data_IF_631038827532
#
_entry.id   IF_631038827532
#
_cell.length_a   1.000
_cell.length_b   1.000
_cell.length_c   1.000
_cell.angle_alpha   90.00
_cell.angle_beta   90.00
_cell.angle_gamma   90.00
#
_symmetry.space_group_name_H-M   'P 1'
#
loop_
_entity.id
_entity.type
_entity.pdbx_description
1 polymer ?
#
# COMPACT_ATOMS: atom_id res chain seq x y z
N UNK A 1 25.94 50.66 -7.56
CA UNK A 1 25.66 48.95 -7.31
C UNK A 1 24.17 48.61 -6.69
N UNK A 2 23.03 48.26 -7.06
CA UNK A 2 21.70 48.97 -6.87
C UNK A 2 21.26 47.00 -6.71
N UNK A 3 20.94 47.03 -5.52
CA UNK A 3 21.29 45.47 -4.54
C UNK A 3 19.77 45.76 -4.98
N UNK A 4 19.21 44.52 -5.36
CA UNK A 4 18.16 44.43 -4.90
C UNK A 4 17.57 44.24 -3.66
N UNK A 5 16.23 45.25 -3.27
CA UNK A 5 15.94 44.35 -1.89
C UNK A 5 14.78 43.59 -1.88
N UNK A 6 15.16 42.32 -2.02
CA UNK A 6 14.28 41.15 -2.05
C UNK A 6 13.03 41.77 -0.85
N UNK A 7 11.85 41.13 -1.53
CA UNK A 7 10.90 41.54 -1.02
C UNK A 7 10.24 41.03 -0.41
N UNK A 8 10.94 40.75 1.44
CA UNK A 8 10.42 40.06 2.33
C UNK A 8 8.49 39.37 2.36
N UNK A 9 8.12 40.79 2.16
CA UNK A 9 6.50 40.95 2.33
C UNK A 9 6.24 39.97 0.82
N UNK A 10 7.06 39.95 -0.20
CA UNK A 10 6.47 38.85 -1.32
C UNK A 10 6.31 37.98 -1.11
N UNK A 11 7.68 37.20 -0.69
CA UNK A 11 8.26 35.46 -0.26
C UNK A 11 7.19 35.81 0.75
N UNK A 12 7.06 36.11 1.93
CA UNK A 12 5.96 35.84 3.19
C UNK A 12 4.74 35.66 2.06
N UNK A 13 3.73 36.47 1.58
CA UNK A 13 2.62 36.56 1.00
C UNK A 13 2.13 34.91 -0.23
N UNK A 14 3.53 34.60 -0.69
CA UNK A 14 3.88 33.40 -1.72
C UNK A 14 3.85 32.30 -0.97
N UNK A 15 4.67 32.12 0.43
CA UNK A 15 4.87 31.31 0.97
C UNK A 15 3.10 31.06 1.99
N UNK A 16 2.92 31.58 2.42
CA UNK A 16 1.09 31.86 3.00
C UNK A 16 0.12 31.28 1.92
N UNK A 17 0.44 31.56 0.70
CA UNK A 17 -0.62 31.58 -0.31
C UNK A 17 -0.33 30.21 -0.67
N UNK A 18 0.92 29.17 -0.82
CA UNK A 18 1.12 27.88 -0.80
C UNK A 18 0.86 26.92 0.31
N UNK A 19 0.78 27.38 1.56
CA UNK A 19 0.61 26.97 2.67
C UNK A 19 -0.64 26.80 2.96
N UNK A 20 -1.64 27.99 2.44
CA UNK A 20 -3.23 27.65 2.27
C UNK A 20 -3.50 27.13 0.91
N UNK A 21 -3.00 26.76 -0.30
CA UNK A 21 -3.18 25.70 -1.04
C UNK A 21 -3.02 24.82 -0.53
N UNK A 22 -2.14 24.34 -0.04
CA UNK A 22 -1.58 23.00 0.48
C UNK A 22 -2.44 21.97 1.50
N UNK A 23 -2.85 23.37 2.54
CA UNK A 23 -4.10 22.87 3.28
C UNK A 23 -5.07 22.70 2.67
N UNK A 24 -5.90 23.96 1.61
CA UNK A 24 -7.11 23.24 1.10
C UNK A 24 -7.24 21.93 0.34
N UNK A 25 -5.84 21.44 -0.40
CA UNK A 25 -5.40 20.04 -1.03
C UNK A 25 -5.69 18.84 -0.61
N UNK A 26 -5.15 19.16 1.06
CA UNK A 26 -5.02 18.11 1.83
C UNK A 26 -6.11 17.58 2.35
N UNK A 27 -6.89 18.49 2.97
CA UNK A 27 -8.17 18.98 3.53
C UNK A 27 -9.60 18.45 3.05
N UNK A 28 -9.23 19.04 1.80
CA UNK A 28 -10.44 18.50 0.72
C UNK A 28 -11.93 19.08 1.33
N UNK A 29 -12.43 20.24 2.06
CA UNK A 29 -13.44 20.10 2.81
C UNK A 29 -13.53 19.58 4.02
N UNK A 30 -12.66 18.62 4.50
CA UNK A 30 -12.91 18.05 5.63
C UNK A 30 -12.04 18.70 6.58
N UNK A 31 -12.35 17.89 8.17
CA UNK A 31 -11.61 18.91 9.05
C UNK A 31 -9.80 18.01 9.35
N UNK A 32 -8.82 18.90 10.03
CA UNK A 32 -7.58 17.75 10.24
C UNK A 32 -8.15 16.63 10.94
N UNK A 33 -9.09 16.84 12.02
CA UNK A 33 -8.65 15.39 12.49
C UNK A 33 -9.34 14.49 11.69
N UNK A 34 -10.50 14.26 11.07
CA UNK A 34 -10.92 13.81 10.05
C UNK A 34 -9.85 13.27 9.10
N UNK A 35 -9.29 14.00 8.48
CA UNK A 35 -7.91 13.49 7.88
C UNK A 35 -7.08 12.72 7.98
N UNK A 36 -6.37 13.17 9.40
CA UNK A 36 -5.57 12.42 10.30
C UNK A 36 -6.31 10.79 10.07
N UNK A 37 -7.63 10.78 10.98
CA UNK A 37 -8.41 9.62 11.39
C UNK A 37 -8.29 8.43 9.65
N UNK A 38 -8.76 9.15 8.78
CA UNK A 38 -8.54 8.56 7.32
C UNK A 38 -7.33 8.51 7.31
N UNK A 39 -6.35 8.58 7.52
CA UNK A 39 -4.65 8.37 7.44
C UNK A 39 -4.68 6.85 8.35
N UNK A 40 -4.74 7.02 9.79
CA UNK A 40 -4.57 6.25 10.99
C UNK A 40 -5.23 4.95 10.66
N UNK A 41 -6.66 5.16 9.89
CA UNK A 41 -7.55 3.63 9.49
C UNK A 41 -6.63 3.34 8.44
N UNK A 42 -5.85 3.84 7.37
CA UNK A 42 -5.61 3.35 6.38
C UNK A 42 -3.99 2.66 6.91
N UNK A 43 -3.48 3.13 7.87
CA UNK A 43 -1.92 2.81 8.36
C UNK A 43 -2.16 1.58 9.72
N UNK A 44 -3.28 1.48 9.54
CA UNK A 44 -3.18 0.18 11.11
C UNK A 44 -3.52 -1.06 10.49
N UNK A 45 -3.83 -1.43 9.22
CA UNK A 45 -3.38 -3.11 9.07
C UNK A 45 -1.77 -3.15 8.74
N UNK A 46 -0.92 -2.19 8.50
CA UNK A 46 0.59 -2.44 7.84
C UNK A 46 1.23 -2.52 9.32
N UNK A 47 0.55 -1.42 10.06
CA UNK A 47 0.74 -1.59 11.56
C UNK A 47 1.29 -2.39 12.52
N UNK A 48 -0.12 -3.10 12.25
CA UNK A 48 -0.72 -4.19 12.62
C UNK A 48 0.16 -5.42 12.51
N UNK A 49 0.31 -5.64 11.76
CA UNK A 49 1.56 -6.50 10.95
C UNK A 49 3.06 -6.50 11.27
N UNK A 50 3.46 -5.21 11.35
CA UNK A 50 4.80 -5.16 12.17
C UNK A 50 4.97 -5.20 13.86
N UNK A 51 3.44 -4.62 14.30
CA UNK A 51 3.63 -5.09 15.58
C UNK A 51 3.65 -6.54 15.73
N UNK A 52 2.43 -7.28 15.26
CA UNK A 52 2.53 -8.61 15.40
C UNK A 52 3.61 -9.11 14.87
N UNK A 53 4.51 -9.08 13.66
CA UNK A 53 5.55 -9.63 13.76
C UNK A 53 6.78 -9.47 14.67
N UNK A 54 6.93 -8.35 15.41
CA UNK A 54 7.62 -7.83 16.41
C UNK A 54 7.27 -8.85 17.98
N UNK A 55 5.72 -9.09 18.10
CA UNK A 55 5.49 -9.66 19.15
C UNK A 55 6.08 -11.38 19.10
N UNK A 56 5.68 -11.87 17.64
CA UNK A 56 6.14 -13.62 17.55
C UNK A 56 7.16 -13.99 18.23
N UNK A 57 8.43 -12.86 18.39
CA UNK A 57 9.42 -13.53 20.26
C UNK A 57 9.03 -13.94 20.61
N UNK A 58 7.61 -13.74 21.42
CA UNK A 58 6.92 -14.21 22.79
C UNK A 58 5.91 -15.18 22.56
N UNK A 59 6.11 -16.28 21.52
CA UNK A 59 5.48 -17.26 21.33
C UNK A 59 6.52 -18.29 21.99
N UNK A 60 6.04 -18.94 22.64
CA UNK A 60 6.85 -20.19 23.57
C UNK A 60 7.45 -21.10 22.43
N UNK A 61 8.93 -21.66 22.31
CA UNK A 61 9.32 -22.76 21.29
C UNK A 61 8.81 -23.87 21.36
N UNK A 62 7.99 -23.97 22.40
CA UNK A 62 7.64 -25.88 23.03
C UNK A 62 5.91 -25.84 22.30
N UNK A 63 5.71 -24.69 21.36
CA UNK A 63 4.10 -25.04 20.55
C UNK A 63 4.31 -24.28 19.46
N UNK A 64 5.50 -24.16 18.92
CA UNK A 64 5.86 -23.52 17.54
C UNK A 64 6.30 -24.94 16.74
N UNK A 65 5.59 -24.71 15.38
CA UNK A 65 6.00 -26.30 14.73
C UNK A 65 7.51 -26.60 14.35
N UNK A 66 7.70 -27.42 13.44
CA UNK A 66 9.26 -27.97 12.85
C UNK A 66 9.26 -27.09 11.78
N UNK A 67 10.68 -26.70 11.85
CA UNK A 67 10.67 -26.05 10.38
C UNK A 67 11.45 -27.01 9.21
N UNK A 68 10.94 -26.92 8.47
CA UNK A 68 11.07 -27.01 7.07
C UNK A 68 12.21 -26.64 6.19
N UNK A 69 12.86 -27.83 6.14
CA UNK A 69 14.53 -27.01 4.94
C UNK A 69 14.59 -28.19 3.88
N UNK A 70 13.13 -28.96 3.88
CA UNK A 70 13.50 -29.39 2.27
C UNK A 70 12.58 -29.73 1.45
N UNK A 71 11.18 -28.90 1.58
CA UNK A 71 10.61 -28.63 0.87
C UNK A 71 10.47 -27.53 -0.32
N UNK A 72 11.17 -26.04 0.45
CA UNK A 72 11.74 -24.87 -0.70
C UNK A 72 13.09 -25.41 -1.35
N UNK A 73 13.98 -26.12 -1.49
CA UNK A 73 14.51 -26.21 -2.27
C UNK A 73 14.07 -27.43 -3.41
N UNK A 74 13.47 -28.28 -2.98
CA UNK A 74 12.99 -29.21 -3.69
C UNK A 74 11.98 -28.56 -5.02
N UNK A 75 11.07 -28.00 -4.30
CA UNK A 75 10.10 -26.59 -4.86
C UNK A 75 10.04 -25.67 -5.79
N UNK A 76 11.44 -25.00 -5.20
CA UNK A 76 12.06 -24.10 -6.34
C UNK A 76 13.04 -24.75 -7.50
N UNK A 77 13.62 -26.45 -6.77
CA UNK A 77 14.50 -26.66 -8.29
C UNK A 77 13.21 -26.97 -9.60
N UNK A 78 12.17 -27.82 -8.99
CA UNK A 78 11.24 -28.08 -9.48
C UNK A 78 10.28 -27.06 -10.65
N UNK A 79 9.38 -25.84 -9.79
CA UNK A 79 9.38 -24.78 -10.36
C UNK A 79 10.25 -23.99 -11.72
N UNK A 80 11.53 -23.93 -11.47
CA UNK A 80 12.49 -23.46 -12.07
C UNK A 80 12.99 -24.64 -13.17
N UNK A 81 12.63 -26.01 -13.69
CA UNK A 81 13.05 -26.49 -14.75
C UNK A 81 11.92 -26.16 -15.69
N UNK A 82 11.90 -26.96 -16.83
CA UNK A 82 11.37 -26.20 -18.09
C UNK A 82 10.23 -26.97 -18.25
N UNK A 83 9.81 -28.22 -17.78
CA UNK A 83 8.56 -29.04 -17.32
C UNK A 83 7.84 -27.89 -16.31
N UNK A 84 8.49 -27.56 -15.09
CA UNK A 84 7.73 -26.72 -14.15
C UNK A 84 7.27 -25.29 -14.58
N UNK A 85 8.11 -24.86 -15.70
CA UNK A 85 7.72 -23.11 -15.88
C UNK A 85 6.65 -23.78 -17.47
N UNK A 86 6.60 -24.68 -17.67
CA UNK A 86 5.53 -25.12 -18.73
C UNK A 86 4.47 -25.01 -17.75
N UNK A 87 4.49 -25.88 -16.98
CA UNK A 87 3.27 -26.84 -16.25
C UNK A 87 2.47 -25.36 -15.51
N UNK A 88 3.62 -24.40 -14.91
CA UNK A 88 3.07 -23.17 -14.60
C UNK A 88 2.44 -22.15 -15.33
N UNK A 89 3.04 -22.10 -16.49
CA UNK A 89 2.51 -21.43 -17.74
C UNK A 89 1.09 -21.80 -17.92
N UNK A 90 0.90 -23.47 -18.30
CA UNK A 90 -0.69 -23.80 -18.57
C UNK A 90 -1.59 -23.29 -17.09
N UNK A 91 -1.30 -23.96 -16.50
CA UNK A 91 -2.36 -23.32 -14.86
C UNK A 91 -1.91 -22.01 -15.02
N UNK A 92 -1.46 -20.66 -15.30
CA UNK A 92 -1.90 -19.44 -15.87
C UNK A 92 -2.59 -19.38 -16.69
N UNK A 93 -2.88 -19.85 -17.68
CA UNK A 93 -4.10 -19.47 -19.11
C UNK A 93 -5.18 -19.23 -18.86
N UNK A 94 -6.10 -19.81 -17.63
CA UNK A 94 -7.63 -19.49 -17.71
C UNK A 94 -7.16 -17.90 -16.73
N UNK A 95 -6.29 -17.45 -15.94
CA UNK A 95 -6.29 -16.75 -15.14
C UNK A 95 -6.06 -15.39 -16.77
N UNK A 96 -4.59 -15.73 -17.38
CA UNK A 96 -4.80 -14.99 -18.66
C UNK A 96 -5.40 -14.65 -19.44
N UNK A 97 -6.44 -15.58 -19.85
CA UNK A 97 -8.04 -15.94 -20.86
C UNK A 97 -8.48 -14.58 -19.59
N UNK A 98 -9.03 -15.08 -18.76
CA UNK A 98 -9.43 -14.47 -18.07
C UNK A 98 -9.46 -12.47 -17.83
N UNK A 99 -8.43 -12.35 -18.16
CA UNK A 99 -7.50 -10.89 -17.98
C UNK A 99 -7.72 -10.56 -19.08
N UNK A 100 -7.84 -11.35 -20.61
CA UNK A 100 -7.62 -10.96 -21.76
C UNK A 100 -9.06 -10.16 -21.91
N UNK A 101 -10.36 -10.97 -21.42
CA UNK A 101 -11.63 -10.33 -21.87
C UNK A 101 -11.63 -9.48 -20.88
N UNK A 102 -11.50 -9.42 -19.62
CA UNK A 102 -12.33 -8.52 -18.76
C UNK A 102 -11.43 -7.12 -19.05
N UNK A 103 -10.07 -7.10 -19.45
CA UNK A 103 -9.60 -5.93 -20.03
C UNK A 103 -10.15 -5.36 -21.38
N UNK A 104 -10.90 -6.26 -21.93
CA UNK A 104 -11.52 -5.32 -23.72
C UNK A 104 -12.62 -4.68 -23.51
N UNK A 105 -13.66 -4.89 -22.18
CA UNK A 105 -14.16 -3.69 -22.20
C UNK A 105 -14.37 -2.46 -22.09
N UNK A 106 -15.45 -2.09 -22.87
CA UNK A 106 -16.17 -0.53 -23.02
C UNK A 106 -14.38 0.64 -23.42
N UNK A 107 -13.40 0.17 -23.58
CA UNK A 107 -11.99 0.79 -23.98
C UNK A 107 -12.59 1.33 -25.59
N UNK A 108 -12.40 2.29 -25.99
CA UNK A 108 -12.01 2.77 -27.39
C UNK A 108 -11.32 1.70 -28.00
N UNK A 109 -11.53 1.74 -29.68
CA UNK A 109 -11.18 0.73 -30.75
C UNK A 109 -9.55 0.48 -30.30
N UNK A 110 -8.72 1.81 -30.25
CA UNK A 110 -7.30 1.67 -29.93
C UNK A 110 -6.96 1.21 -28.66
N UNK A 111 -7.76 1.48 -27.79
CA UNK A 111 -7.24 0.80 -26.18
C UNK A 111 -7.62 -0.60 -26.33
N UNK A 112 -9.07 -1.13 -26.74
CA UNK A 112 -9.26 -2.94 -26.44
C UNK A 112 -8.46 -3.51 -26.58
N UNK A 113 -7.23 -3.38 -27.63
CA UNK A 113 -6.43 -4.27 -27.93
C UNK A 113 -4.85 -4.41 -26.30
N UNK A 114 -4.99 -3.35 -25.44
CA UNK A 114 -4.53 -3.63 -24.06
C UNK A 114 -4.96 -5.21 -23.38
N UNK A 115 -6.03 -5.78 -23.30
CA UNK A 115 -6.53 -6.94 -22.59
C UNK A 115 -5.06 -7.84 -23.34
N UNK A 116 -4.37 -7.60 -24.49
CA UNK A 116 -3.34 -8.64 -24.84
C UNK A 116 -2.97 -8.64 -23.91
N UNK A 117 -2.10 -7.37 -23.58
CA UNK A 117 -0.77 -7.67 -23.05
C UNK A 117 -0.91 -7.74 -21.69
N UNK A 118 -2.14 -7.27 -21.01
CA UNK A 118 -1.84 -8.08 -19.70
C UNK A 118 -2.13 -9.50 -19.76
N UNK A 119 -3.01 -10.09 -20.74
CA UNK A 119 -2.92 -11.62 -20.53
C UNK A 119 -1.25 -12.29 -20.83
N UNK A 120 -1.00 -11.26 -21.73
CA UNK A 120 0.64 -11.84 -21.94
C UNK A 120 1.72 -11.66 -20.71
N UNK A 121 1.30 -10.63 -19.83
CA UNK A 121 2.16 -10.19 -19.32
C UNK A 121 1.67 -11.87 -17.96
N UNK A 122 1.21 -12.22 -17.93
CA UNK A 122 0.59 -13.17 -16.76
C UNK A 122 0.97 -14.42 -17.60
N UNK A 123 1.13 -14.64 -19.01
CA UNK A 123 1.68 -15.82 -19.24
C UNK A 123 2.97 -16.12 -19.25
N UNK A 124 3.96 -14.86 -19.73
CA UNK A 124 5.36 -14.25 -19.27
C UNK A 124 5.67 -14.78 -18.37
N UNK A 125 4.87 -14.25 -17.51
CA UNK A 125 5.04 -14.60 -15.51
C UNK A 125 6.57 -15.55 -15.30
N UNK A 126 6.11 -17.16 -15.54
CA UNK A 126 6.71 -18.09 -15.16
C UNK A 126 8.27 -18.21 -15.81
N UNK A 127 8.50 -17.68 -16.70
CA UNK A 127 9.41 -16.82 -17.85
C UNK A 127 10.53 -16.29 -17.19
N UNK A 128 9.72 -15.28 -16.57
CA UNK A 128 10.27 -14.06 -15.96
C UNK A 128 10.69 -14.35 -14.89
N UNK A 129 10.19 -14.99 -14.00
CA UNK A 129 10.77 -15.96 -12.71
C UNK A 129 11.70 -16.77 -12.99
N UNK A 130 11.64 -17.21 -14.03
CA UNK A 130 12.81 -18.46 -14.16
C UNK A 130 14.00 -17.51 -14.38
N UNK A 131 13.87 -15.97 -15.11
CA UNK A 131 14.70 -15.12 -15.84
C UNK A 131 15.54 -14.29 -14.69
N UNK A 132 14.40 -14.18 -13.51
CA UNK A 132 14.95 -13.47 -12.37
C UNK A 132 15.86 -14.41 -11.27
N UNK A 133 15.81 -15.73 -11.35
CA UNK A 133 16.13 -16.47 -10.86
C UNK A 133 17.69 -17.09 -11.29
N UNK A 134 18.04 -16.82 -12.21
CA UNK A 134 19.05 -17.09 -13.43
C UNK A 134 20.02 -16.22 -13.24
N UNK A 135 19.42 -14.72 -13.47
CA UNK A 135 20.22 -13.40 -13.02
C UNK A 135 20.32 -13.64 -11.72
N UNK A 136 19.91 -14.02 -10.94
CA UNK A 136 19.92 -14.12 -9.52
C UNK A 136 21.74 -15.00 -9.08
N UNK A 137 21.90 -15.57 -10.35
CA UNK A 137 23.05 -16.64 -10.26
C UNK A 137 24.68 -15.96 -11.25
N UNK A 138 24.47 -14.67 -10.96
CA UNK A 138 25.22 -13.65 -11.56
C UNK A 138 26.56 -13.67 -10.52
N UNK A 139 27.85 -13.64 -11.15
CA UNK A 139 28.60 -13.01 -10.02
C UNK A 139 28.71 -12.10 -9.39
N UNK A 140 29.20 -12.17 -7.98
CA UNK A 140 28.75 -11.44 -6.95
C UNK A 140 29.87 -10.11 -7.37
N UNK A 141 29.21 -8.95 -7.06
CA UNK A 141 30.34 -7.96 -7.14
C UNK A 141 29.62 -6.54 -6.54
N UNK A 142 30.47 -5.67 -5.78
CA UNK A 142 29.80 -4.47 -5.45
C UNK A 142 28.83 -3.56 -5.84
N UNK A 143 28.91 -3.58 -7.25
CA UNK A 143 27.81 -2.96 -8.18
C UNK A 143 26.38 -3.18 -8.38
N UNK A 144 26.15 -5.09 -8.30
CA UNK A 144 25.74 -5.57 -8.18
C UNK A 144 24.91 -5.83 -6.82
N UNK A 145 25.43 -5.72 -5.91
CA UNK A 145 25.39 -5.76 -4.36
C UNK A 145 24.52 -4.72 -4.13
N UNK A 146 25.13 -3.15 -4.18
CA UNK A 146 24.36 -1.64 -4.73
C UNK A 146 23.44 -1.77 -5.14
N UNK A 147 23.02 -1.99 -6.04
CA UNK A 147 22.19 -2.20 -7.35
C UNK A 147 20.82 -3.09 -6.63
N UNK A 148 20.96 -4.27 -6.31
CA UNK A 148 20.37 -4.79 -5.58
C UNK A 148 19.76 -4.68 -3.93
N UNK A 149 20.42 -4.23 -3.60
CA UNK A 149 20.24 -3.27 -2.12
C UNK A 149 19.35 -2.08 -2.38
N UNK A 150 19.54 -1.49 -3.71
CA UNK A 150 18.80 -0.37 -4.46
C UNK A 150 16.94 -0.88 -4.06
N UNK A 151 16.45 -1.78 -4.76
CA UNK A 151 14.84 -2.30 -4.54
C UNK A 151 14.99 -2.80 -3.02
N UNK A 152 15.90 -3.82 -3.13
CA UNK A 152 15.08 -4.90 -1.71
C UNK A 152 15.70 -4.23 -0.55
N UNK A 153 16.67 -3.63 -0.66
CA UNK A 153 16.74 -2.84 1.00
C UNK A 153 16.31 -1.56 0.99
N UNK A 154 16.12 -0.40 0.47
CA UNK A 154 15.63 0.75 0.29
C UNK A 154 14.52 0.57 0.02
N UNK A 155 14.06 0.50 -1.29
CA UNK A 155 12.65 0.71 -1.38
C UNK A 155 11.97 -0.31 -1.16
N UNK A 156 12.00 -1.56 -0.51
CA UNK A 156 11.19 -2.26 0.35
C UNK A 156 10.11 -1.60 1.00
N UNK A 157 11.06 -0.59 2.69
CA UNK A 157 10.59 0.36 3.30
C UNK A 157 9.74 1.61 2.57
N UNK A 158 10.33 1.75 1.66
CA UNK A 158 10.18 3.23 1.03
C UNK A 158 9.17 3.14 0.13
N UNK A 159 8.68 2.36 -0.79
CA UNK A 159 7.83 2.17 -2.09
C UNK A 159 5.99 2.03 -1.21
N UNK A 160 6.13 1.51 -0.12
CA UNK A 160 4.64 1.52 0.52
C UNK A 160 4.24 3.21 0.70
N UNK A 161 4.51 3.68 0.92
CA UNK A 161 4.33 4.88 1.72
C UNK A 161 4.79 5.59 -0.02
N UNK A 162 5.56 5.76 -0.46
CA UNK A 162 5.49 6.18 -1.97
C UNK A 162 4.40 6.14 -2.76
N UNK A 163 3.71 5.12 -2.86
CA UNK A 163 2.49 4.22 -3.67
C UNK A 163 1.48 4.24 -3.04
N UNK A 164 1.15 4.74 -1.60
CA UNK A 164 0.09 5.33 -0.86
C UNK A 164 -0.01 6.69 -1.25
N UNK A 165 1.08 7.88 -0.62
CA UNK A 165 0.67 9.13 -1.89
C UNK A 165 0.79 8.95 -3.21
N UNK A 166 1.54 8.42 -4.30
CA UNK A 166 1.26 8.35 -5.51
C UNK A 166 -0.51 8.07 -5.94
N UNK A 167 -0.94 6.85 -5.18
CA UNK A 167 -2.14 6.52 -4.93
C UNK A 167 -3.29 7.59 -4.87
N UNK A 168 -2.95 8.37 -3.55
CA UNK A 168 -3.32 9.71 -3.18
C UNK A 168 -3.80 10.86 -4.05
N UNK A 169 -2.68 11.00 -4.86
CA UNK A 169 -1.96 11.59 -5.92
C UNK A 169 -2.84 11.64 -7.39
N UNK A 170 -3.31 10.18 -7.68
CA UNK A 170 -3.44 9.77 -9.00
C UNK A 170 -5.21 8.37 -8.80
N UNK A 171 -4.99 7.96 -7.63
CA UNK A 171 -6.40 7.16 -7.69
C UNK A 171 -7.69 7.90 -6.84
N UNK A 172 -8.18 7.59 -6.77
CA UNK A 172 -10.03 7.89 -6.56
C UNK A 172 -9.56 8.16 -4.99
N UNK A 173 -10.66 8.86 -5.13
CA UNK A 173 -10.82 9.30 -3.27
C UNK A 173 -11.07 7.97 -2.04
N UNK A 174 -10.18 7.85 -1.04
CA UNK A 174 -9.94 6.47 -0.31
C UNK A 174 -9.21 5.41 -0.18
N UNK A 175 -8.94 5.47 -2.08
CA UNK A 175 -8.45 4.45 -2.47
C UNK A 175 -6.60 4.32 -1.64
N UNK A 176 -6.38 5.06 -1.59
CA UNK A 176 -4.94 5.02 -0.50
C UNK A 176 -5.10 4.27 1.06
N UNK A 177 -6.20 4.77 1.54
CA UNK A 177 -6.29 4.17 2.84
C UNK A 177 -6.68 2.63 2.44
N UNK A 178 -7.53 1.94 1.23
CA UNK A 178 -7.78 0.64 0.75
C UNK A 178 -6.55 -0.23 0.23
N UNK A 179 -5.72 0.35 -0.29
CA UNK A 179 -4.20 0.12 -0.40
C UNK A 179 -3.80 -0.04 0.91
N UNK A 180 -3.27 0.53 1.98
CA UNK A 180 -3.27 0.47 3.14
C UNK A 180 -3.73 -0.99 3.92
N UNK A 181 -5.11 -1.01 3.59
CA UNK A 181 -5.90 -2.76 4.40
C UNK A 181 -5.91 -3.97 3.40
N UNK A 182 -5.43 -3.59 1.94
CA UNK A 182 -4.88 -4.32 1.22
C UNK A 182 -3.43 -5.31 1.75
N UNK A 183 -2.20 -4.19 1.34
CA UNK A 183 -0.61 -4.32 2.05
C UNK A 183 -0.95 -4.97 3.52
N UNK A 184 -1.85 -4.97 4.23
CA UNK A 184 -2.23 -5.24 5.78
C UNK A 184 -2.46 -6.21 5.37
N UNK A 185 -3.53 -6.84 5.16
CA UNK A 185 -4.08 -8.06 4.89
C UNK A 185 -3.06 -9.26 4.38
N UNK A 186 -2.47 -8.77 3.20
CA UNK A 186 -1.69 -9.85 2.62
C UNK A 186 -0.17 -9.97 3.73
N UNK A 187 0.27 -9.02 4.34
CA UNK A 187 1.66 -9.27 5.07
C UNK A 187 0.74 -9.88 6.44
N UNK A 188 -0.18 -9.74 6.85
CA UNK A 188 -1.09 -10.28 7.86
C UNK A 188 -1.53 -11.99 7.77
N UNK A 189 -1.55 -12.51 6.31
CA UNK A 189 -1.26 -13.57 5.82
C UNK A 189 0.00 -14.33 5.66
N UNK A 190 0.60 -13.81 5.17
CA UNK A 190 2.35 -14.04 4.92
C UNK A 190 2.53 -14.33 6.59
N UNK A 191 2.61 -13.44 7.15
CA UNK A 191 3.05 -13.38 8.89
C UNK A 191 2.46 -14.47 9.73
N UNK A 192 1.22 -14.98 9.50
CA UNK A 192 0.67 -16.09 9.77
C UNK A 192 1.16 -17.47 9.42
N UNK A 193 1.05 -17.64 7.94
CA UNK A 193 1.97 -18.42 7.28
C UNK A 193 3.19 -18.71 7.89
N UNK A 194 4.31 -18.33 8.18
CA UNK A 194 5.41 -17.67 8.62
C UNK A 194 5.64 -18.68 10.05
N UNK A 195 4.59 -18.09 10.97
CA UNK A 195 4.45 -18.57 11.78
C UNK A 195 3.54 -20.31 12.28
N UNK A 196 2.77 -20.75 11.26
CA UNK A 196 2.32 -22.25 11.14
C UNK A 196 3.01 -22.91 10.11
N UNK A 197 4.04 -22.40 9.62
CA UNK A 197 4.65 -22.89 8.31
C UNK A 197 6.24 -22.69 7.85
N UNK A 198 7.23 -22.48 8.84
CA UNK A 198 8.17 -22.25 8.91
C UNK A 198 8.97 -22.75 8.34
N UNK A 199 10.07 -21.94 7.16
CA UNK A 199 10.73 -22.65 6.14
C UNK A 199 11.97 -22.08 6.34
N UNK A 200 12.87 -22.76 5.91
CA UNK A 200 14.38 -22.06 5.63
C UNK A 200 14.91 -21.63 4.19
N UNK A 201 14.92 -20.38 4.10
CA UNK A 201 15.79 -19.00 2.59
C UNK A 201 17.39 -19.57 2.63
N UNK A 202 17.74 -19.75 1.72
CA UNK A 202 18.55 -19.93 0.59
C UNK A 202 20.06 -19.65 1.79
N UNK A 203 19.89 -18.34 2.28
CA UNK A 203 20.87 -18.59 3.34
C UNK A 203 21.33 -19.32 4.47
N UNK A 204 20.37 -20.17 4.55
CA UNK A 204 20.57 -20.87 5.93
C UNK A 204 21.72 -22.27 5.34
N UNK A 205 21.59 -22.57 4.03
CA UNK A 205 22.16 -23.35 3.48
C UNK A 205 23.70 -23.05 2.60
N UNK A 206 23.62 -22.14 2.64
CA UNK A 206 24.62 -21.05 2.13
C UNK A 206 25.78 -21.11 3.61
N UNK A 207 24.88 -21.13 4.54
CA UNK A 207 25.55 -21.08 5.95
C UNK A 207 26.14 -22.11 6.74
N UNK A 208 25.46 -23.31 6.60
CA UNK A 208 24.97 -24.93 7.37
C UNK A 208 24.86 -25.86 6.40
N UNK A 209 25.24 -25.66 5.49
CA UNK A 209 25.33 -26.58 4.11
C UNK A 209 24.11 -27.08 3.80
N UNK A 210 23.78 -28.17 2.72
CA UNK A 210 22.88 -28.71 2.28
C UNK A 210 22.04 -29.70 3.11
N UNK A 211 23.01 -30.59 3.95
CA UNK A 211 22.93 -31.94 4.82
C UNK A 211 23.29 -31.57 6.25
N UNK A 212 22.29 -30.43 6.69
CA UNK A 212 22.47 -29.80 7.91
C UNK A 212 21.31 -30.44 8.40
N UNK A 213 21.76 -30.62 9.87
CA UNK A 213 20.40 -31.12 10.70
C UNK A 213 19.38 -30.15 10.94
N UNK A 214 18.20 -30.65 11.39
CA UNK A 214 17.24 -29.79 11.70
C UNK A 214 17.25 -28.79 12.16
N UNK A 215 17.22 -27.70 11.90
CA UNK A 215 17.51 -26.72 12.69
C UNK A 215 16.60 -26.25 13.81
N UNK A 216 16.42 -25.87 15.27
CA UNK A 216 15.46 -25.35 16.11
C UNK A 216 15.35 -23.72 16.19
N UNK A 217 14.63 -22.85 17.29
CA UNK A 217 14.71 -21.95 17.17
C UNK A 217 15.54 -21.35 18.03
N UNK A 218 16.84 -21.78 17.92
CA UNK A 218 17.91 -21.18 18.53
C UNK A 218 18.52 -20.44 17.57
N UNK A 219 18.63 -20.83 16.48
CA UNK A 219 19.43 -20.48 15.46
C UNK A 219 19.24 -18.37 15.05
N UNK A 220 20.16 -17.75 14.82
CA UNK A 220 20.12 -16.61 14.97
C UNK A 220 19.70 -15.88 13.17
N UNK A 221 19.51 -14.94 13.58
CA UNK A 221 18.39 -14.50 12.27
C UNK A 221 19.71 -13.87 11.28
N UNK A 222 20.09 -13.74 10.32
CA UNK A 222 20.67 -13.63 9.06
C UNK A 222 20.89 -12.26 7.80
N UNK A 223 21.49 -11.60 7.91
CA UNK A 223 21.37 -10.60 7.03
C UNK A 223 21.66 -11.54 5.17
N UNK A 224 22.05 -12.30 5.27
CA UNK A 224 22.32 -12.86 4.12
C UNK A 224 23.11 -11.96 2.95
N UNK A 225 22.98 -12.05 1.67
CA UNK A 225 23.70 -10.72 0.78
C UNK A 225 23.85 -9.32 1.51
N UNK A 226 22.67 -9.17 2.42
CA UNK A 226 23.14 -7.83 2.62
C UNK A 226 24.37 -7.65 3.43
N UNK A 227 24.81 -8.60 3.96
CA UNK A 227 25.95 -8.84 5.05
C UNK A 227 27.30 -7.81 4.15
N UNK A 228 27.38 -7.91 2.72
CA UNK A 228 28.03 -7.12 1.78
C UNK A 228 27.82 -5.61 1.77
N UNK A 229 26.58 -5.57 1.73
CA UNK A 229 26.06 -3.73 1.67
C UNK A 229 26.32 -3.07 2.80
N UNK A 230 26.15 -3.76 3.73
CA UNK A 230 26.73 -3.68 5.17
C UNK A 230 28.36 -3.11 4.96
N UNK A 231 29.27 -4.11 4.89
CA UNK A 231 30.36 -4.14 4.15
C UNK A 231 30.85 -3.00 3.82
N UNK A 232 30.44 -2.73 1.78
CA UNK A 232 30.73 -1.60 1.11
C UNK A 232 30.10 -0.52 1.80
N UNK A 233 28.70 0.23 2.59
CA UNK A 233 28.81 1.57 3.23
C UNK A 233 29.15 1.57 4.33
N UNK A 234 30.11 0.53 4.96
CA UNK A 234 30.87 0.76 6.22
C UNK A 234 29.85 0.95 7.42
N UNK A 235 28.49 0.21 7.50
CA UNK A 235 27.26 0.06 8.42
C UNK A 235 27.58 -1.42 9.09
N UNK A 236 26.32 -1.42 10.09
CA UNK A 236 25.86 -2.67 10.34
C UNK A 236 24.37 -2.73 10.64
N UNK A 237 23.74 -1.88 9.87
CA UNK A 237 22.29 -1.82 10.07
C UNK A 237 21.53 -2.98 9.29
N UNK A 238 22.11 -3.45 8.47
CA UNK A 238 21.48 -4.85 8.34
C UNK A 238 21.67 -5.95 8.87
N UNK A 239 23.07 -6.41 9.33
CA UNK A 239 23.21 -7.17 10.67
C UNK A 239 22.89 -6.88 12.04
N UNK A 240 22.66 -6.11 12.37
CA UNK A 240 22.10 -5.17 13.33
C UNK A 240 20.36 -5.95 13.32
N UNK A 241 19.57 -5.19 12.21
CA UNK A 241 18.18 -5.41 12.01
C UNK A 241 17.90 -7.10 11.58
N UNK A 242 18.76 -7.88 11.19
CA UNK A 242 18.11 -9.72 10.85
C UNK A 242 18.84 -10.21 11.93
N UNK A 243 20.07 -9.61 12.87
CA UNK A 243 20.06 -10.41 14.08
C UNK A 243 19.01 -10.30 14.99
N UNK A 244 18.05 -9.42 14.72
CA UNK A 244 16.90 -9.44 16.00
C UNK A 244 15.68 -9.81 15.47
N UNK A 245 15.71 -10.49 14.55
CA UNK A 245 14.83 -11.06 13.88
C UNK A 245 13.61 -12.19 14.24
N UNK A 246 12.53 -12.06 14.71
CA UNK A 246 11.54 -12.71 15.55
C UNK A 246 10.99 -13.66 14.80
N UNK A 247 11.19 -13.90 13.62
CA UNK A 247 10.58 -14.80 12.18
C UNK A 247 11.94 -15.58 11.51
N UNK A 248 12.57 -15.73 11.84
CA UNK A 248 14.02 -16.28 11.38
C UNK A 248 14.06 -17.02 9.99
N UNK A 249 12.82 -17.97 10.48
CA UNK A 249 12.49 -19.25 9.11
C UNK A 249 10.99 -18.95 8.01
N UNK A 250 11.38 -17.50 8.33
CA UNK A 250 9.99 -16.73 7.38
C UNK A 250 10.07 -16.49 6.07
N UNK A 251 10.72 -17.85 5.06
CA UNK A 251 10.91 -17.92 3.82
C UNK A 251 9.61 -17.40 3.33
N UNK A 252 8.35 -18.51 3.09
CA UNK A 252 7.50 -18.23 2.23
C UNK A 252 6.01 -17.52 2.42
N UNK A 253 5.33 -17.23 2.59
CA UNK A 253 5.19 -16.17 1.06
C UNK A 253 6.72 -15.35 1.46
N UNK A 254 6.39 -15.04 0.02
CA UNK A 254 7.86 -13.41 0.23
C UNK A 254 6.81 -12.34 0.59
N UNK A 255 6.98 -11.66 1.31
CA UNK A 255 6.18 -10.22 2.17
C UNK A 255 6.89 -9.38 0.96
N UNK A 256 8.21 -9.28 0.52
CA UNK A 256 8.84 -8.59 -0.59
C UNK A 256 8.01 -8.27 -1.67
N UNK A 257 8.04 -10.04 -2.21
CA UNK A 257 6.93 -9.74 -3.50
C UNK A 257 6.24 -9.88 -3.63
N UNK A 258 5.37 -9.85 -2.46
CA UNK A 258 3.82 -9.77 -2.16
C UNK A 258 3.71 -7.77 -1.95
N UNK A 259 4.97 -7.35 -1.40
CA UNK A 259 4.56 -5.95 -1.55
C UNK A 259 4.31 -4.83 -2.28
N UNK A 260 5.81 -5.38 -3.30
CA UNK A 260 6.34 -5.31 -5.17
C UNK A 260 5.03 -5.27 -5.93
N UNK A 261 4.24 -6.55 -5.93
CA UNK A 261 3.28 -6.82 -6.46
C UNK A 261 1.84 -5.60 -5.93
N UNK A 262 1.76 -5.72 -4.68
CA UNK A 262 0.40 -5.15 -4.23
C UNK A 262 0.63 -3.16 -4.94
N UNK A 263 1.79 -2.95 -4.63
CA UNK A 263 2.15 -1.59 -4.78
C UNK A 263 2.18 -1.40 -6.50
N UNK A 264 2.63 -2.25 -7.32
CA UNK A 264 2.04 -2.33 -9.09
C UNK A 264 0.71 -2.86 -9.23
N UNK A 265 0.41 -3.18 -8.70
CA UNK A 265 -1.62 -3.16 -9.07
C UNK A 265 -1.96 -2.47 -8.68
N UNK A 266 -1.99 -1.61 -7.48
CA UNK A 266 -2.95 -0.54 -7.52
C UNK A 266 -1.94 0.90 -8.52
N UNK A 267 -0.46 0.96 -8.74
CA UNK A 267 -0.22 1.63 -9.89
C UNK A 267 -0.41 1.19 -11.49
N UNK A 268 -0.85 0.59 -11.28
CA UNK A 268 -1.54 -0.57 -13.09
C UNK A 268 -3.08 -0.34 -12.89
N UNK A 269 -3.74 0.06 -11.66
CA UNK A 269 -5.34 0.47 -11.97
C UNK A 269 -5.64 2.01 -12.22
N UNK A 270 -4.64 2.68 -11.77
CA UNK A 270 -5.01 4.00 -12.15
C UNK A 270 -3.90 4.95 -12.72
N UNK A 271 -3.07 4.42 -13.57
CA UNK A 271 -2.12 4.58 -14.64
C UNK A 271 -2.91 4.45 -15.98
N UNK A 272 -2.57 5.82 -16.33
CA UNK A 272 -2.89 5.94 -18.06
C UNK A 272 -2.17 5.30 -19.14
N UNK A 273 -2.39 4.74 -20.02
CA UNK A 273 -1.80 3.58 -20.97
C UNK A 273 -1.57 2.42 -20.58
N UNK A 274 0.16 2.40 -20.59
CA UNK A 274 0.81 1.20 -20.58
C UNK A 274 1.70 1.45 -19.09
N UNK A 275 1.83 2.33 -18.88
CA UNK A 275 2.62 3.30 -17.81
C UNK A 275 2.94 2.32 -16.76
N UNK A 276 1.30 1.75 -15.92
CA UNK A 276 1.48 0.90 -14.98
C UNK A 276 2.04 -0.18 -15.34
N UNK A 277 1.55 -0.35 -16.16
CA UNK A 277 2.40 -1.76 -17.13
C UNK A 277 3.69 -2.41 -16.88
N UNK A 278 4.36 -0.86 -17.72
CA UNK A 278 5.80 -0.94 -17.80
C UNK A 278 5.91 -0.70 -16.00
N UNK A 279 6.18 -0.03 -15.65
CA UNK A 279 6.24 0.18 -14.20
C UNK A 279 6.19 -1.42 -13.05
N UNK A 280 4.87 -1.90 -13.50
CA UNK A 280 5.06 -3.50 -12.76
C UNK A 280 5.83 -4.68 -13.07
N UNK A 281 6.26 -4.21 -14.42
CA UNK A 281 7.22 -5.18 -14.84
C UNK A 281 9.22 -4.53 -14.84
N UNK A 282 9.46 -3.73 -14.69
CA UNK A 282 10.64 -3.22 -14.26
C UNK A 282 10.52 -3.24 -12.70
N UNK A 283 9.57 -2.76 -11.48
CA UNK A 283 9.94 -2.60 -10.30
C UNK A 283 9.81 -4.33 -9.85
N UNK A 284 8.94 -4.83 -10.16
CA UNK A 284 8.61 -6.45 -9.74
C UNK A 284 10.06 -7.42 -10.72
N UNK A 285 10.41 -7.37 -11.53
CA UNK A 285 11.65 -7.83 -12.08
C UNK A 285 13.03 -7.65 -11.37
N UNK A 286 12.99 -6.31 -10.85
CA UNK A 286 14.14 -6.08 -9.85
C UNK A 286 13.79 -6.20 -8.46
N UNK A 287 13.11 -5.93 -7.78
CA UNK A 287 12.97 -6.91 -6.63
C UNK A 287 12.57 -8.05 -6.68
N UNK A 288 12.24 -8.79 -7.63
CA UNK A 288 12.81 -10.64 -7.62
C UNK A 288 13.49 -11.01 -7.74
N UNK A 289 14.63 -10.67 -8.81
CA UNK A 289 16.14 -10.54 -9.28
C UNK A 289 16.82 -10.27 -7.81
N UNK A 290 16.52 -8.76 -6.93
CA UNK A 290 17.75 -8.57 -5.93
C UNK A 290 16.93 -9.27 -4.60
N UNK A 291 15.99 -10.17 -4.42
CA UNK A 291 15.37 -10.87 -3.21
C UNK A 291 16.10 -12.27 -3.31
N UNK A 292 16.43 -12.69 -4.43
CA UNK A 292 17.47 -14.04 -4.83
C UNK A 292 18.83 -13.90 -5.12
N UNK A 293 19.09 -13.01 -5.87
CA UNK A 293 20.86 -12.62 -5.52
C UNK A 293 21.19 -12.11 -4.62
N UNK A 294 20.48 -11.45 -3.45
CA UNK A 294 20.75 -11.27 -1.91
C UNK A 294 20.27 -12.47 -0.88
N UNK A 295 20.30 -14.04 -1.72
CA UNK A 295 19.98 -15.36 -0.77
C UNK A 295 19.01 -15.20 0.18
N UNK A 296 17.96 -14.22 -0.23
CA UNK A 296 16.74 -14.31 0.89
C UNK A 296 15.59 -15.13 0.78
N UNK A 297 15.45 -14.94 -0.46
CA UNK A 297 14.25 -15.90 -1.12
C UNK A 297 14.48 -16.71 -2.13
N UNK A 298 13.95 -18.11 -2.08
CA UNK A 298 13.54 -18.80 -3.21
C UNK A 298 12.73 -18.50 -4.02
N UNK A 299 12.61 -18.59 -5.45
CA UNK A 299 11.42 -18.29 -6.71
C UNK A 299 10.08 -18.80 -6.56
N UNK A 300 9.82 -19.99 -5.15
CA UNK A 300 8.66 -20.50 -4.93
C UNK A 300 8.54 -19.47 -3.80
N UNK A 301 8.93 -18.66 -2.86
CA UNK A 301 8.40 -17.79 -2.43
C UNK A 301 7.77 -16.33 -2.86
N UNK A 302 8.56 -16.12 -4.20
CA UNK A 302 8.34 -14.99 -4.72
C UNK A 302 6.75 -15.15 -5.82
N UNK A 303 6.48 -16.55 -6.02
CA UNK A 303 4.98 -16.89 -6.78
C UNK A 303 4.39 -17.19 -5.30
N UNK A 304 4.66 -17.33 -4.52
CA UNK A 304 3.75 -17.54 -3.23
C UNK A 304 3.29 -15.87 -3.39
N UNK A 305 3.91 -15.11 -2.76
CA UNK A 305 3.92 -13.89 -2.28
C UNK A 305 3.31 -13.07 -3.24
N UNK A 306 3.27 -13.34 -4.72
CA UNK A 306 2.48 -12.80 -5.95
C UNK A 306 1.15 -13.63 -5.96
N UNK A 307 1.01 -14.49 -5.24
CA UNK A 307 -0.69 -15.05 -5.27
C UNK A 307 -1.32 -14.31 -4.01
N UNK A 308 -0.81 -14.11 -2.94
CA UNK A 308 -1.38 -13.74 -1.95
C UNK A 308 -1.56 -11.99 -2.17
N UNK A 309 -0.78 -11.71 -2.44
CA UNK A 309 -0.78 -9.89 -3.58
C UNK A 309 -2.06 -9.92 -4.25
N UNK A 310 -2.02 -10.94 -5.17
CA UNK A 310 -3.44 -11.04 -6.39
C UNK A 310 -4.91 -11.36 -5.92
N UNK A 311 -4.80 -11.74 -4.92
CA UNK A 311 -5.81 -13.08 -3.86
C UNK A 311 -6.50 -11.61 -2.73
N UNK A 312 -5.61 -10.99 -2.37
CA UNK A 312 -5.56 -9.58 -1.47
C UNK A 312 -6.13 -8.89 -2.16
N UNK A 313 -6.04 -8.29 -3.02
CA UNK A 313 -5.89 -7.09 -4.30
C UNK A 313 -7.40 -7.13 -5.19
N UNK A 314 -7.71 -8.55 -5.59
CA UNK A 314 -9.06 -9.03 -5.90
C UNK A 314 -10.22 -8.78 -4.75
N UNK A 315 -10.10 -9.00 -3.67
CA UNK A 315 -10.73 -9.13 -2.75
C UNK A 315 -10.84 -7.70 -2.35
N UNK A 316 -10.15 -6.41 -1.96
CA UNK A 316 -10.42 -5.49 -1.77
C UNK A 316 -10.80 -4.77 -3.17
N UNK A 317 -10.56 -5.05 -4.33
CA UNK A 317 -10.81 -4.47 -5.54
C UNK A 317 -12.56 -4.43 -5.88
N UNK A 318 -13.48 -5.86 -5.57
CA UNK A 318 -14.14 -6.15 -5.67
C UNK A 318 -15.39 -5.43 -4.53
N UNK A 319 -14.56 -5.40 -3.09
CA UNK A 319 -15.43 -5.17 -1.95
C UNK A 319 -15.81 -3.47 -2.07
N UNK A 320 -14.36 -2.89 -2.31
CA UNK A 320 -14.39 -1.17 -2.20
C UNK A 320 -14.23 -0.65 -3.33
N UNK A 321 -12.63 -0.86 -3.83
CA UNK A 321 -12.39 0.16 -5.04
C UNK A 321 -13.64 0.02 -5.80
N UNK A 322 -14.31 -0.70 -6.44
CA UNK A 322 -15.32 -0.96 -7.57
C UNK A 322 -16.10 0.70 -7.13
N UNK A 323 -16.38 0.67 -5.64
CA UNK A 323 -17.73 1.33 -5.43
C UNK A 323 -16.74 2.35 -4.62
N UNK A 324 -15.78 3.03 -4.75
CA UNK A 324 -15.30 4.24 -4.61
C UNK A 324 -15.14 4.65 -5.84
N UNK A 325 -14.23 3.57 -6.88
CA UNK A 325 -14.45 4.53 -8.32
C UNK A 325 -16.02 4.85 -8.98
N UNK A 326 -16.75 4.35 -8.63
CA UNK A 326 -18.00 4.34 -8.85
C UNK A 326 -18.22 5.59 -8.47
N UNK A 327 -18.37 5.92 -7.06
CA UNK A 327 -18.57 6.93 -6.68
C UNK A 327 -18.05 8.53 -7.18
N UNK A 328 -16.50 8.26 -7.40
CA UNK A 328 -15.81 8.98 -7.64
C UNK A 328 -16.25 9.88 -9.35
N UNK A 329 -16.21 8.99 -10.04
CA UNK A 329 -16.84 9.17 -11.58
C UNK A 329 -18.56 9.85 -11.44
N UNK A 330 -19.13 8.76 -10.69
CA UNK A 330 -20.47 9.79 -10.66
C UNK A 330 -21.14 10.72 -9.75
N UNK A 331 -20.35 11.36 -9.18
CA UNK A 331 -20.21 13.14 -7.89
C UNK A 331 -18.99 13.90 -8.70
N UNK A 332 -18.22 13.75 -9.75
CA UNK A 332 -17.60 14.17 -10.44
C UNK A 332 -16.12 15.06 -9.08
N UNK A 333 -15.91 13.72 -8.43
CA UNK A 333 -15.00 13.81 -7.37
C UNK A 333 -13.31 14.18 -7.85
N UNK A 334 -12.29 14.78 -7.12
CA UNK A 334 -11.47 14.66 -7.18
C UNK A 334 -10.10 14.12 -6.95
N UNK A 335 -8.91 14.17 -7.55
CA UNK A 335 -7.70 13.56 -7.06
C UNK A 335 -7.21 14.43 -6.52
N UNK A 336 -5.89 13.87 -5.85
CA UNK A 336 -4.97 14.99 -5.18
C UNK A 336 -4.21 15.64 -6.30
N UNK A 337 -3.98 15.15 -7.49
CA UNK A 337 -3.23 15.95 -8.65
C UNK A 337 -3.80 16.70 -8.60
N UNK A 338 -5.15 17.00 -9.25
CA UNK A 338 -6.49 17.33 -9.67
C UNK A 338 -6.74 18.75 -8.72
N UNK A 339 -6.96 18.60 -7.23
CA UNK A 339 -6.49 19.84 -6.63
C UNK A 339 -5.75 20.75 -6.63
N UNK A 340 -4.26 20.03 -6.40
CA UNK A 340 -2.90 20.38 -6.51
C UNK A 340 -2.90 21.47 -7.73
N UNK A 341 -2.98 20.86 -8.76
CA UNK A 341 -2.47 21.56 -10.30
C UNK A 341 -3.74 22.17 -10.89
N UNK A 342 -4.97 21.83 -10.71
CA UNK A 342 -6.32 22.31 -11.23
C UNK A 342 -7.22 23.10 -10.58
N UNK A 343 -7.08 23.28 -9.41
CA UNK A 343 -7.74 24.21 -8.54
C UNK A 343 -9.37 23.47 -8.41
N UNK A 344 -9.79 22.33 -9.06
CA UNK A 344 -10.78 22.14 -9.12
C UNK A 344 -11.64 21.21 -8.08
N UNK A 345 -13.08 21.35 -7.73
CA UNK A 345 -13.85 21.11 -6.41
C UNK A 345 -14.06 19.60 -6.78
N UNK A 346 -14.77 18.93 -5.57
CA UNK A 346 -15.87 17.93 -6.23
C UNK A 346 -16.85 18.46 -6.44
N UNK A 347 -17.10 17.55 -7.34
CA UNK A 347 -17.98 18.31 -8.03
C UNK A 347 -18.24 19.03 -9.48
N UNK A 348 -16.93 18.87 -9.44
CA UNK A 348 -16.56 19.76 -11.10
C UNK A 348 -15.53 18.93 -11.59
N UNK A 349 -15.62 17.48 -11.54
CA UNK A 349 -14.57 16.83 -12.37
C UNK A 349 -15.44 15.80 -13.48
N UNK A 350 -16.77 16.37 -14.12
CA UNK A 350 -17.07 15.27 -15.06
C UNK A 350 -16.26 15.63 -16.54
N UNK A 351 -15.90 14.29 -16.59
CA UNK A 351 -15.26 14.21 -18.18
C UNK A 351 -15.58 12.70 -18.82
N UNK A 352 -15.41 12.76 -19.68
CA UNK A 352 -15.00 11.79 -20.83
C UNK A 352 -14.64 10.63 -20.30
N UNK A 353 -13.83 10.30 -19.95
CA UNK A 353 -12.76 9.68 -19.37
C UNK A 353 -14.00 8.73 -18.07
N UNK A 354 -14.34 9.78 -16.61
CA UNK A 354 -15.33 8.99 -15.88
C UNK A 354 -15.97 8.57 -16.45
N UNK A 355 -16.81 8.81 -17.69
CA UNK A 355 -18.00 8.42 -17.97
C UNK A 355 -17.83 7.04 -18.79
N UNK A 356 -16.53 6.80 -19.22
CA UNK A 356 -16.17 5.40 -19.96
C UNK A 356 -15.39 4.84 -18.76
N UNK A 357 -15.19 5.43 -17.70
CA UNK A 357 -15.21 4.33 -16.68
C UNK A 357 -16.39 3.92 -15.66
N UNK A 358 -17.36 4.53 -15.49
CA UNK A 358 -18.92 4.47 -15.08
C UNK A 358 -19.48 3.21 -15.74
N UNK A 359 -19.52 3.40 -17.30
CA UNK A 359 -19.66 2.63 -18.26
C UNK A 359 -18.88 0.91 -17.57
N UNK A 360 -18.05 0.92 -17.86
CA UNK A 360 -16.89 -0.32 -17.63
C UNK A 360 -17.47 -0.59 -16.42
N UNK A 361 -18.07 0.28 -15.25
CA UNK A 361 -18.31 -0.72 -14.07
C UNK A 361 -19.80 -0.85 -13.65
N UNK A 362 -20.48 -0.56 -14.48
CA UNK A 362 -22.31 -0.88 -15.15
C UNK A 362 -22.61 -2.14 -15.54
N UNK A 363 -21.38 -2.50 -16.29
CA UNK A 363 -21.12 -3.73 -17.50
C UNK A 363 -20.68 -5.20 -16.24
N UNK A 364 -21.57 -5.44 -15.87
CA UNK A 364 -21.58 -6.60 -14.90
C UNK A 364 -23.35 -7.07 -14.11
N UNK A 365 -23.57 -6.06 -13.85
CA UNK A 365 -25.22 -6.24 -13.13
C UNK A 365 -26.28 -5.93 -13.63
N UNK A 366 -26.34 -5.10 -15.10
CA UNK A 366 -27.55 -4.69 -16.35
C UNK A 366 -27.58 -5.00 -17.78
N UNK A 367 -27.67 -6.45 -17.09
CA UNK A 367 -28.25 -7.44 -18.34
C UNK A 367 -29.25 -8.64 -18.22
N UNK A 368 -30.26 -8.73 -18.44
CA UNK A 368 -31.43 -9.92 -18.18
C UNK A 368 -30.99 -10.89 -18.52
N UNK A 369 -30.02 -11.99 -18.51
CA UNK A 369 -29.42 -12.92 -19.13
C UNK A 369 -30.84 -13.97 -19.23
N UNK A 370 -31.84 -13.58 -19.57
CA UNK A 370 -32.66 -15.19 -20.16
C UNK A 370 -31.91 -16.59 -20.84
N UNK A 371 -31.08 -17.31 -20.43
CA UNK A 371 -31.27 -18.49 -20.69
C UNK A 371 -30.14 -19.47 -19.92
N UNK A 372 -30.84 -20.96 -19.27
CA UNK A 372 -30.09 -21.51 -18.33
C UNK A 372 -29.62 -21.50 -17.56
N UNK A 373 -29.73 -21.96 -16.45
CA UNK A 373 -28.48 -21.71 -14.99
C UNK A 373 -29.24 -22.48 -13.99
N UNK A 374 -29.96 -23.40 -13.43
CA UNK A 374 -30.89 -23.74 -12.30
C UNK A 374 -30.77 -23.21 -11.46
N UNK A 375 -32.20 -22.99 -11.31
CA UNK A 375 -32.73 -22.16 -10.17
C UNK A 375 -33.25 -23.13 -9.24
N UNK A 376 -32.72 -22.82 -7.89
CA UNK A 376 -33.27 -23.30 -6.24
C UNK A 376 -33.60 -22.21 -5.70
N UNK A 377 -35.12 -22.24 -5.57
CA UNK A 377 -36.09 -21.39 -5.03
C UNK A 377 -36.54 -22.44 -3.69
N UNK A 378 -36.82 -21.53 -2.38
CA UNK A 378 -38.20 -21.09 -2.22
C UNK A 378 -38.58 -19.70 -2.62
N UNK A 379 -40.06 -19.74 -2.85
CA UNK A 379 -40.81 -18.46 -2.92
C UNK A 379 -40.98 -17.81 -1.48
N UNK A 380 -41.59 -16.73 -1.37
CA UNK A 380 -42.24 -16.19 -0.64
C UNK A 380 -42.52 -14.54 -1.36
N UNK A 381 -44.35 -14.78 -2.04
CA UNK A 381 -44.75 -13.20 -2.83
C UNK A 381 -45.01 -11.88 -1.57
N UNK A 382 -44.12 -10.71 -2.36
CA UNK A 382 -44.88 -9.65 -1.77
C UNK A 382 -44.83 -8.41 -2.97
N UNK A 383 -45.97 -7.54 -3.18
CA UNK A 383 -46.01 -6.83 -4.79
C UNK A 383 -45.74 -5.41 -4.73
N UNK A 384 -45.71 -5.15 -6.10
CA UNK A 384 -45.56 -4.03 -7.07
C UNK A 384 -45.44 -2.83 -6.12
N UNK A 385 -44.29 -2.45 -7.00
CA UNK A 385 -43.63 -0.73 -7.85
C UNK A 385 -43.09 -0.34 -8.69
N UNK A 386 -43.45 -0.12 -9.67
CA UNK A 386 -42.63 0.12 -10.78
C UNK A 386 -41.68 1.04 -10.59
N UNK A 387 -40.34 0.87 -11.10
CA UNK A 387 -38.98 1.63 -11.36
C UNK A 387 -39.63 3.37 -11.76
N UNK A 388 -39.57 4.24 -11.77
CA UNK A 388 -39.08 5.74 -12.18
C UNK A 388 -37.82 5.75 -13.32
N UNK A 389 -37.66 5.75 -14.42
CA UNK A 389 -36.71 6.21 -15.24
C UNK A 389 -36.38 7.44 -14.88
N UNK A 390 -35.02 7.22 -14.03
CA UNK A 390 -33.99 8.54 -14.14
C UNK A 390 -33.25 9.25 -15.03
N UNK A 391 -34.13 10.47 -15.78
CA UNK A 391 -33.52 10.71 -16.99
C UNK A 391 -31.94 12.06 -16.30
N UNK A 392 -30.64 12.38 -16.23
CA UNK A 392 -29.88 12.84 -16.25
C UNK A 392 -30.68 14.36 -16.05
N UNK A 393 -30.54 15.34 -14.69
CA UNK A 393 -30.97 16.67 -14.76
C UNK A 393 -30.25 17.44 -15.80
N UNK A 394 -31.05 18.49 -15.66
CA UNK A 394 -30.92 19.24 -17.26
C UNK A 394 -29.97 20.44 -16.58
N UNK A 395 -28.68 21.33 -16.91
CA UNK A 395 -28.30 22.53 -17.33
C UNK A 395 -28.84 23.43 -16.51
N UNK A 396 -28.57 23.95 -15.52
CA UNK A 396 -29.05 25.19 -14.51
C UNK A 396 -27.79 26.49 -14.21
N UNK A 397 -28.23 27.70 -14.82
CA UNK A 397 -26.80 28.63 -14.82
C UNK A 397 -27.02 29.04 -13.34
N UNK A 398 -26.35 29.45 -12.33
CA UNK A 398 -26.33 29.80 -10.57
C UNK A 398 -25.54 30.86 -10.55
N UNK A 399 -26.71 31.91 -10.91
CA UNK A 399 -26.49 33.09 -9.91
C UNK A 399 -26.36 33.98 -9.31
N UNK A 400 -25.26 34.54 -8.51
CA UNK A 400 -25.13 34.52 -6.89
C UNK A 400 -26.36 34.70 -5.98
N UNK A 401 -26.98 34.69 -5.37
CA UNK A 401 -27.93 35.64 -4.14
C UNK A 401 -27.18 35.92 -2.82
N UNK A 402 -26.86 36.93 -2.37
CA UNK A 402 -26.39 37.41 -1.65
C UNK A 402 -27.43 36.73 -0.30
N UNK A 403 -26.65 36.40 0.66
CA UNK A 403 -27.24 36.66 2.18
C UNK A 403 -26.82 38.09 3.07
N UNK A 404 -28.23 38.58 3.24
CA UNK A 404 -28.84 39.94 3.97
C UNK A 404 -27.88 40.07 5.22
N UNK A 405 -27.36 41.09 5.08
CA UNK A 405 -26.72 42.13 6.16
C UNK A 405 -28.08 42.30 7.38
N UNK A 406 -27.36 41.80 8.87
CA UNK A 406 -28.03 42.77 10.00
C UNK A 406 -27.55 43.93 10.78
N UNK A 407 -27.89 45.32 10.83
CA UNK A 407 -27.86 46.63 10.83
C UNK A 407 -27.94 46.50 11.95
N UNK A 408 -27.15 47.02 13.28
CA UNK A 408 -27.23 47.88 14.53
C UNK A 408 -28.09 48.89 15.08
N UNK A 409 -28.63 48.97 16.22
CA UNK A 409 -29.70 49.47 16.73
C UNK A 409 -31.06 49.86 16.48
N UNK A 410 -32.08 50.42 17.24
CA UNK A 410 -32.57 50.95 18.70
C UNK A 410 -32.58 50.66 19.53
N UNK A 411 -32.18 50.40 20.80
CA UNK A 411 -33.22 50.45 22.07
C UNK A 411 -32.17 50.61 23.34
N UNK A 412 -32.79 51.21 24.06
CA UNK A 412 -32.10 52.19 25.30
C UNK A 412 -33.47 51.94 26.39
N UNK A 413 -32.73 51.93 27.86
CA UNK A 413 -33.44 52.29 29.02
C UNK A 413 -34.16 51.00 29.14
N UNK A 414 -33.68 50.32 30.47
CA UNK A 414 -33.38 50.84 31.79
C UNK A 414 -32.67 49.93 32.39
N UNK A 415 -31.23 50.34 33.19
CA UNK A 415 -31.41 51.17 34.53
C UNK A 415 -31.72 50.44 35.23
N UNK A 416 -31.00 49.94 37.08
CA UNK A 416 -29.96 50.72 37.16
C UNK A 416 -29.10 50.16 39.03
N UNK A 417 -27.99 50.60 39.54
CA UNK A 417 -27.48 50.10 40.76
C UNK A 417 -27.21 48.53 40.93
N UNK A 418 -26.53 47.89 41.73
CA UNK A 418 -25.51 48.66 42.58
C UNK A 418 -24.50 47.02 43.18
N UNK A 419 -23.10 47.78 43.82
CA UNK A 419 -22.39 48.93 44.24
C UNK A 419 -20.61 48.37 44.28
N UNK A 420 -19.68 48.60 45.75
CA UNK A 420 -18.27 48.66 45.28
C UNK A 420 -17.90 47.45 46.05
N UNK A 421 -16.22 47.40 46.41
CA UNK A 421 -15.61 46.56 47.41
C UNK A 421 -14.94 45.79 46.33
N UNK A 422 -14.07 44.84 47.08
CA UNK A 422 -12.65 45.62 48.08
C UNK A 422 -12.85 44.30 49.24
N UNK A 423 -11.81 44.16 49.81
CA UNK A 423 -10.27 43.78 49.64
C UNK A 423 -9.49 42.52 50.41
N UNK A 424 -8.09 42.52 50.23
CA UNK A 424 -7.65 40.94 50.48
C UNK A 424 -7.92 39.65 50.57
N UNK A 425 -6.99 38.88 51.10
CA UNK A 425 -5.50 39.23 51.87
C UNK A 425 -4.97 37.25 51.98
N UNK A 426 -3.63 37.22 52.14
CA UNK A 426 -2.53 36.12 52.87
C UNK A 426 -2.73 34.84 51.78
N UNK A 427 -1.25 33.91 51.66
CA UNK A 427 -0.40 34.04 52.47
C UNK A 427 -0.76 32.19 53.48
N UNK A 428 0.27 31.35 53.46
CA UNK A 428 1.71 30.67 52.29
C UNK A 428 1.33 29.62 52.69
N UNK A 429 2.32 28.64 52.74
CA UNK A 429 4.01 28.30 52.73
C UNK A 429 4.59 26.64 51.84
N UNK A 430 5.81 26.57 51.43
CA UNK A 430 6.03 25.29 51.41
C UNK A 430 6.94 24.53 52.61
N UNK A 431 8.04 23.41 53.16
CA UNK A 431 9.24 24.28 52.48
C UNK A 431 9.54 22.51 51.61
N UNK A 432 11.04 22.64 51.54
CA UNK A 432 11.29 21.49 50.77
C UNK A 432 12.14 20.54 51.57
N UNK A 433 12.59 19.33 50.85
CA UNK A 433 13.84 18.84 51.46
C UNK A 433 14.37 17.68 49.85
N UNK A 434 16.01 18.03 50.22
CA UNK A 434 17.15 17.52 49.02
C UNK A 434 17.47 16.04 49.57
N UNK A 435 17.89 15.20 48.86
CA UNK A 435 19.31 14.79 49.33
C UNK A 435 20.05 13.87 47.66
N UNK A 436 21.18 13.23 47.53
CA UNK A 436 22.34 13.12 47.14
C UNK A 436 22.51 11.74 46.18
N UNK A 437 23.29 12.40 45.18
CA UNK A 437 23.70 10.95 44.05
C UNK A 437 25.10 10.16 45.31
N UNK A 438 25.02 9.14 44.56
CA UNK A 438 26.54 9.03 43.99
C UNK A 438 26.45 8.38 42.58
N UNK A 439 27.29 7.86 41.87
CA UNK A 439 27.66 7.58 40.48
C UNK A 439 27.95 5.71 40.25
N UNK A 440 27.87 5.49 39.72
CA UNK A 440 28.76 4.29 39.11
C UNK A 440 29.13 4.00 37.71
N UNK A 441 29.61 3.92 37.30
CA UNK A 441 30.64 3.51 35.53
C UNK A 441 30.51 2.24 35.38
N UNK A 442 31.18 1.41 34.11
CA UNK A 442 31.86 0.92 33.86
C UNK A 442 31.09 -0.80 33.93
N UNK A 443 30.85 -1.20 32.98
CA UNK A 443 31.83 -2.70 32.11
C UNK A 443 31.39 -2.60 30.58
N UNK A 444 32.76 -2.46 30.11
CA UNK A 444 32.98 -3.35 28.58
C UNK A 444 33.07 -4.68 28.52
N UNK A 445 32.77 -5.45 27.83
CA UNK A 445 33.34 -7.13 27.98
C UNK A 445 34.35 -7.22 26.09
N UNK A 446 34.77 -8.08 25.90
CA UNK A 446 35.55 -8.07 24.89
C UNK A 446 34.91 -8.90 23.82
#
# INVERSE_FOLDING_TARGET
>A
MMLRRFRLGAVASAALAVLLHCRWVLLNGASVPYRLWTVLVGAFPPFLWTFLFKQAKHIPTEIRPPIHINLLPAANRFLLSPIGVILLTLALLPLARLVYFWSEGDKPKAERGRGRWYAASIALFPAALCATAHLGTLEISNALDLFAFGSYGALHFASPIIAAWWIWGFGTQGAACTFGWTLGAQNLAGLATHLVFPNASPWFYDVYGIDAAQPDYSYPGNPAGLVRVDSILGTHIYTKAFGKGPVVFGAIPSLHAATAICCSLFVVRYSKGYRGLVFMWLYCFWMFWATQYLHHHFAIDLLAGTFYSVVAFTLFERVRLRKLDRKHYSEGLTNGWERLWHARRDGENYDAYGERMLRRLAGGDDEPNLVGGIALSPSVSGEGTPARSVSPPAYRDGGYTSLPAVDDKEARECDSSSLEGDDDGAIDERPNSMHDLPTRRTASVV
#
